data_IF_675471584924
#
_entry.id   IF_675471584924
#
_cell.length_a   1.000
_cell.length_b   1.000
_cell.length_c   1.000
_cell.angle_alpha   90.00
_cell.angle_beta   90.00
_cell.angle_gamma   90.00
#
_symmetry.space_group_name_H-M   'P 1'
#
loop_
_entity.id
_entity.type
_entity.pdbx_description
1 polymer ?
#
# COMPACT_ATOMS: atom_id res chain seq x y z
N UNK A 1 24.96 -16.15 -20.99
CA UNK A 1 24.15 -14.92 -21.61
C UNK A 1 22.61 -14.81 -21.25
N UNK A 2 22.07 -15.76 -21.50
CA UNK A 2 20.18 -15.71 -21.35
C UNK A 2 19.92 -15.54 -19.82
N UNK A 3 20.35 -16.41 -18.58
CA UNK A 3 20.32 -16.26 -17.68
C UNK A 3 20.71 -14.57 -17.25
N UNK A 4 21.68 -14.33 -17.58
CA UNK A 4 22.11 -12.86 -16.88
C UNK A 4 20.35 -11.85 -17.18
N UNK A 5 20.31 -12.15 -18.31
CA UNK A 5 19.34 -11.22 -18.75
C UNK A 5 17.92 -11.00 -18.03
N UNK A 6 17.64 -12.56 -17.71
CA UNK A 6 16.59 -13.07 -17.01
C UNK A 6 16.99 -12.91 -14.77
N UNK A 7 18.01 -12.68 -15.10
CA UNK A 7 18.49 -12.01 -13.59
C UNK A 7 17.99 -10.31 -13.36
N UNK A 8 18.45 -9.90 -14.86
CA UNK A 8 18.49 -8.45 -15.21
C UNK A 8 17.26 -7.63 -15.22
N UNK A 9 16.32 -8.39 -15.55
CA UNK A 9 14.90 -8.35 -15.68
C UNK A 9 14.36 -8.03 -14.32
N UNK A 10 14.64 -9.63 -13.75
CA UNK A 10 13.71 -9.46 -12.06
C UNK A 10 14.17 -8.26 -11.17
N UNK A 11 16.17 -8.26 -11.46
CA UNK A 11 16.01 -6.72 -10.63
C UNK A 11 15.48 -5.66 -11.22
N UNK A 12 14.80 -5.33 -12.28
CA UNK A 12 14.32 -4.12 -12.23
C UNK A 12 12.75 -4.09 -12.20
N UNK A 13 12.09 -4.93 -11.75
CA UNK A 13 11.35 -5.67 -11.47
C UNK A 13 10.92 -5.06 -9.82
N UNK A 14 12.11 -5.73 -9.03
CA UNK A 14 11.76 -5.63 -7.00
C UNK A 14 12.08 -4.58 -7.36
N UNK A 15 11.96 -2.63 -7.95
CA UNK A 15 12.25 -2.22 -6.99
C UNK A 15 10.99 -1.32 -7.25
N UNK A 16 9.80 -1.41 -6.83
CA UNK A 16 8.53 -1.03 -7.51
C UNK A 16 7.87 -0.60 -5.61
N UNK A 17 8.89 -0.92 -4.96
CA UNK A 17 8.18 -0.09 -3.38
C UNK A 17 8.30 1.65 -3.77
N UNK A 18 7.18 2.06 -3.95
CA UNK A 18 6.65 3.22 -3.93
C UNK A 18 6.21 4.03 -3.07
N UNK A 19 7.31 4.72 -2.02
CA UNK A 19 7.03 5.38 -0.74
C UNK A 19 5.79 6.41 -1.46
N UNK A 20 4.80 6.39 -0.44
CA UNK A 20 3.73 7.40 -1.05
C UNK A 20 3.26 8.66 0.22
N UNK A 21 2.91 9.55 -0.10
CA UNK A 21 2.74 10.42 0.87
C UNK A 21 1.10 10.87 0.66
N UNK A 22 0.31 11.14 1.94
CA UNK A 22 -0.89 11.66 1.93
C UNK A 22 -0.64 12.72 3.16
N UNK A 23 -1.55 13.94 2.27
CA UNK A 23 -2.28 14.85 3.17
C UNK A 23 -3.18 14.75 3.78
N UNK A 24 -4.03 14.81 4.66
CA UNK A 24 -4.80 14.21 5.65
C UNK A 24 -5.85 15.98 5.53
N UNK A 25 -6.87 16.14 5.78
CA UNK A 25 -7.78 17.36 6.26
C UNK A 25 -7.48 18.55 7.50
N UNK A 26 -6.35 17.96 7.82
CA UNK A 26 -5.07 18.96 9.21
C UNK A 26 -4.73 19.38 8.88
N UNK A 27 -3.87 18.86 7.29
CA UNK A 27 -2.56 19.56 6.28
C UNK A 27 -1.50 18.58 7.05
N UNK A 28 -1.76 17.30 7.80
CA UNK A 28 -1.09 16.85 8.25
C UNK A 28 -0.21 15.72 7.05
N UNK A 29 1.34 15.20 7.14
CA UNK A 29 1.80 14.82 6.02
C UNK A 29 1.95 13.34 6.75
N UNK A 30 1.28 12.24 6.10
CA UNK A 30 2.08 11.03 6.57
C UNK A 30 2.52 10.10 5.44
N UNK A 31 3.51 9.59 5.62
CA UNK A 31 4.54 8.77 4.30
C UNK A 31 4.21 7.36 4.73
N UNK A 32 4.43 6.78 3.78
CA UNK A 32 4.84 5.61 3.78
C UNK A 32 5.33 4.83 3.07
N UNK A 33 5.76 4.13 3.73
CA UNK A 33 7.24 3.81 2.78
C UNK A 33 6.84 2.04 2.25
N UNK A 34 5.52 1.61 2.69
CA UNK A 34 5.23 0.09 2.12
C UNK A 34 3.90 0.58 2.36
N UNK A 35 2.96 -0.33 1.34
CA UNK A 35 1.80 -0.64 1.76
C UNK A 35 1.08 -0.91 3.09
N UNK A 36 0.18 0.06 3.57
CA UNK A 36 -0.04 -0.38 5.15
C UNK A 36 -0.97 -1.84 5.24
N UNK A 37 -0.52 -2.32 6.14
CA UNK A 37 -0.45 -3.96 6.79
C UNK A 37 -1.67 -4.36 7.58
N UNK A 38 -1.74 -3.21 8.71
CA UNK A 38 -2.70 -3.16 9.63
C UNK A 38 -3.58 -1.74 9.64
N UNK A 39 -5.04 -2.09 8.92
CA UNK A 39 -5.78 -0.75 8.95
C UNK A 39 -6.92 -0.90 10.16
N UNK A 40 -6.95 0.83 10.84
CA UNK A 40 -8.19 0.51 11.86
C UNK A 40 -8.84 1.17 11.32
N UNK A 41 -10.16 1.32 10.47
CA UNK A 41 -11.69 2.15 10.04
C UNK A 41 -12.19 2.75 11.12
N UNK A 42 -12.38 4.19 11.71
CA UNK A 42 -13.40 4.18 12.60
C UNK A 42 -14.77 4.87 11.59
N UNK A 43 -14.86 5.11 10.60
CA UNK A 43 -16.37 5.52 10.11
C UNK A 43 -16.83 4.23 8.81
N UNK A 44 -18.19 3.96 8.89
CA UNK A 44 -18.72 2.61 8.29
C UNK A 44 -18.54 2.73 6.96
N UNK A 45 -18.54 4.11 6.64
CA UNK A 45 -18.76 4.46 4.88
C UNK A 45 -17.11 3.57 4.54
N UNK A 46 -16.35 4.22 5.48
CA UNK A 46 -14.45 3.91 5.04
C UNK A 46 -14.34 2.57 5.52
N UNK A 47 -14.94 1.85 6.14
CA UNK A 47 -14.61 0.50 6.41
C UNK A 47 -15.55 -0.71 5.18
N UNK A 48 -16.73 0.30 4.58
CA UNK A 48 -17.24 -0.25 3.42
C UNK A 48 -16.12 -0.74 2.05
N UNK A 49 -15.77 0.94 1.84
CA UNK A 49 -14.92 1.21 1.29
C UNK A 49 -13.68 0.60 0.65
N UNK A 50 -12.63 0.17 2.31
CA UNK A 50 -11.74 -0.15 2.54
C UNK A 50 -12.11 -2.47 1.68
N UNK A 51 -13.18 -2.41 2.32
CA UNK A 51 -13.88 -3.91 1.56
C UNK A 51 -13.95 -3.66 0.30
N UNK A 52 -14.66 -3.15 -0.75
CA UNK A 52 -15.23 -2.97 -1.80
C UNK A 52 -13.41 -2.78 -2.53
N UNK A 53 -12.35 -2.25 -2.25
CA UNK A 53 -11.30 -2.24 -2.69
C UNK A 53 -10.72 -3.56 -2.89
N UNK A 54 -10.95 -4.82 -1.98
CA UNK A 54 -10.66 -5.77 -1.93
C UNK A 54 -9.36 -5.95 -1.00
N UNK A 55 -9.41 -4.92 0.00
CA UNK A 55 -8.85 -4.95 1.34
C UNK A 55 -9.11 -5.32 2.75
N UNK A 56 -10.17 -5.88 2.49
CA UNK A 56 -11.11 -6.20 3.99
C UNK A 56 -9.90 -7.01 5.09
N UNK A 57 -9.33 -7.99 4.46
CA UNK A 57 -8.40 -8.66 5.59
C UNK A 57 -6.80 -7.84 5.81
N UNK A 58 -6.99 -6.90 5.49
CA UNK A 58 -6.14 -6.04 6.24
C UNK A 58 -6.62 -4.87 7.29
N UNK A 59 -8.10 -5.17 7.83
CA UNK A 59 -8.74 -4.05 8.59
C UNK A 59 -8.54 -5.16 9.93
N UNK A 60 -7.95 -4.24 10.96
CA UNK A 60 -7.69 -5.01 12.49
C UNK A 60 -8.76 -4.11 13.37
N UNK A 61 -9.24 -3.37 13.20
CA UNK A 61 -10.33 -2.61 13.94
C UNK A 61 -11.44 -1.68 13.29
N UNK A 62 -12.26 -1.10 13.70
CA UNK A 62 -13.85 -0.76 12.76
C UNK A 62 -14.77 -0.14 13.97
#
# INVERSE_FOLDING_TARGET
MRRLWFMLLALLLAGAAQAYEIRDDTGFVTTFDTPPARVVSVLPSLTETVCALGACARLVGV
#
